data_IF_314058630616
#
_entry.id   IF_314058630616
#
_cell.length_a   1.000
_cell.length_b   1.000
_cell.length_c   1.000
_cell.angle_alpha   90.00
_cell.angle_beta   90.00
_cell.angle_gamma   90.00
#
_symmetry.space_group_name_H-M   'P 1'
#
loop_
_entity.id
_entity.type
_entity.pdbx_description
1 polymer ?
#
# COMPACT_ATOMS: atom_id res chain seq x y z
N UNK A 1 -14.40 1.58 35.79
CA UNK A 1 -13.57 1.65 34.90
C UNK A 1 -14.17 2.14 33.29
N UNK A 2 -13.43 3.49 32.90
CA UNK A 2 -14.85 3.95 31.96
C UNK A 2 -14.07 3.21 30.63
N UNK A 3 -14.38 2.39 29.98
CA UNK A 3 -13.67 1.74 28.19
C UNK A 3 -13.43 3.26 27.43
N UNK A 4 -13.89 4.17 27.50
CA UNK A 4 -13.53 5.24 26.96
C UNK A 4 -12.56 5.96 26.97
N UNK A 5 -11.84 5.81 28.05
CA UNK A 5 -10.76 6.79 28.17
C UNK A 5 -9.08 6.61 26.93
N UNK A 6 -9.76 5.14 27.04
CA UNK A 6 -8.29 4.47 25.96
C UNK A 6 -8.89 5.01 24.26
N UNK A 7 -9.94 5.83 24.30
CA UNK A 7 -10.14 6.42 22.81
C UNK A 7 -9.28 8.03 23.14
N UNK A 8 -8.99 8.51 24.00
CA UNK A 8 -8.42 9.70 24.00
C UNK A 8 -6.95 9.98 24.05
N UNK A 9 -6.13 8.28 23.84
CA UNK A 9 -5.11 7.87 23.73
C UNK A 9 -4.50 7.97 21.70
N UNK A 10 -3.39 8.93 21.91
CA UNK A 10 -2.96 8.82 20.57
C UNK A 10 -2.32 7.52 19.97
N UNK A 11 -2.34 6.86 20.79
CA UNK A 11 -1.61 5.42 20.32
C UNK A 11 -2.96 4.19 19.91
N UNK A 12 -4.06 4.96 20.83
CA UNK A 12 -5.23 3.71 20.11
C UNK A 12 -5.03 4.32 18.74
N UNK A 13 -5.42 5.45 17.90
CA UNK A 13 -5.50 5.68 16.47
C UNK A 13 -4.18 5.71 15.89
N UNK A 14 -2.98 5.09 16.37
CA UNK A 14 -1.85 4.72 15.80
C UNK A 14 -2.17 3.27 15.75
N UNK A 15 -2.32 2.53 16.51
CA UNK A 15 -2.49 0.87 16.15
C UNK A 15 -3.69 0.87 15.11
N UNK A 16 -5.02 1.44 15.08
CA UNK A 16 -5.88 1.02 14.13
C UNK A 16 -5.62 1.88 12.98
N UNK A 17 -4.41 2.81 12.65
CA UNK A 17 -3.98 3.25 11.33
C UNK A 17 -3.25 2.00 11.30
N UNK A 18 -2.12 1.85 11.39
CA UNK A 18 -1.76 0.63 11.22
C UNK A 18 -2.04 -0.50 11.26
N UNK A 19 -2.98 -1.19 11.75
CA UNK A 19 -4.11 -2.31 11.72
C UNK A 19 -4.73 -2.58 10.32
N UNK A 20 -5.27 -1.00 9.73
CA UNK A 20 -6.03 -0.97 8.63
C UNK A 20 -5.01 -0.60 7.58
N UNK A 21 -4.04 -0.33 7.53
CA UNK A 21 -3.09 -0.46 6.50
C UNK A 21 -2.41 -1.56 6.27
N UNK A 22 -1.89 -2.46 7.39
CA UNK A 22 -1.48 -3.48 6.82
C UNK A 22 -2.80 -4.50 6.34
N UNK A 23 -3.67 -4.69 7.13
CA UNK A 23 -4.98 -5.40 6.98
C UNK A 23 -5.36 -5.16 5.53
N UNK A 24 -5.67 -4.16 5.30
CA UNK A 24 -6.11 -4.07 3.89
C UNK A 24 -5.22 -4.02 2.94
N UNK A 25 -3.94 -3.94 3.25
CA UNK A 25 -2.34 -3.98 2.37
C UNK A 25 -2.42 -5.47 1.88
N UNK A 26 -2.55 -6.59 3.00
CA UNK A 26 -2.41 -8.44 2.71
C UNK A 26 -3.97 -8.33 2.44
N UNK A 27 -5.23 -8.05 2.79
CA UNK A 27 -6.41 -8.31 2.12
C UNK A 27 -6.60 -7.80 0.76
N UNK A 28 -6.20 -6.94 0.18
CA UNK A 28 -6.66 -6.64 -1.54
C UNK A 28 -5.26 -7.08 -2.05
N UNK A 29 -3.79 -7.09 -1.99
CA UNK A 29 -3.11 -7.79 -2.85
C UNK A 29 -2.90 -9.45 -3.02
N UNK A 30 -3.21 -9.58 -2.35
CA UNK A 30 -3.00 -11.39 -1.92
C UNK A 30 -4.65 -12.30 -2.18
N UNK A 31 -5.29 -11.79 -1.11
CA UNK A 31 -6.80 -12.52 -1.66
C UNK A 31 -7.76 -11.76 -2.19
N UNK A 32 -8.14 -10.20 -2.02
CA UNK A 32 -9.55 -9.46 -2.65
C UNK A 32 -8.58 -9.81 -4.16
N UNK A 33 -7.45 -8.92 -4.77
CA UNK A 33 -6.96 -9.40 -5.92
C UNK A 33 -7.04 -10.64 -6.79
N UNK A 34 -6.24 -11.54 -6.15
CA UNK A 34 -6.31 -13.27 -6.79
C UNK A 34 -7.63 -13.68 -6.93
N UNK A 35 -8.75 -13.61 -5.46
CA UNK A 35 -9.94 -13.77 -5.78
C UNK A 35 -11.08 -13.30 -7.17
N UNK A 36 -10.44 -12.28 -6.96
CA UNK A 36 -11.21 -11.15 -8.25
C UNK A 36 -10.80 -11.73 -9.59
N UNK A 37 -9.30 -11.77 -9.68
CA UNK A 37 -8.34 -12.40 -10.71
C UNK A 37 -8.65 -13.49 -11.39
N UNK A 38 -9.12 -14.83 -10.55
CA UNK A 38 -9.37 -15.65 -10.68
C UNK A 38 -11.05 -15.77 -11.37
N UNK A 39 -11.51 -15.11 -10.85
CA UNK A 39 -13.62 -15.01 -10.78
C UNK A 39 -13.79 -14.23 -11.95
N UNK A 40 -13.40 -13.00 -12.65
CA UNK A 40 -13.65 -12.04 -12.83
C UNK A 40 -13.04 -12.27 -14.45
N UNK A 41 -14.06 -12.15 -15.55
CA UNK A 41 -13.30 -12.02 -17.50
C UNK A 41 -12.46 -10.84 -17.21
N UNK A 42 -11.24 -11.29 -17.82
CA UNK A 42 -10.21 -9.99 -17.82
C UNK A 42 -10.43 -8.21 -17.97
N UNK A 43 -11.61 -8.61 -18.60
CA UNK A 43 -12.38 -6.89 -18.57
C UNK A 43 -12.47 -6.40 -17.75
N UNK A 44 -13.40 -7.56 -16.70
CA UNK A 44 -14.11 -6.35 -15.43
C UNK A 44 -13.49 -6.50 -14.68
N UNK A 45 -12.47 -7.83 -14.65
CA UNK A 45 -10.94 -7.05 -13.91
C UNK A 45 -10.41 -6.22 -13.80
N UNK A 46 -9.87 -5.65 -14.94
CA UNK A 46 -9.74 -4.40 -15.72
C UNK A 46 -10.42 -3.31 -14.80
N UNK A 47 -11.65 -3.46 -14.97
CA UNK A 47 -12.57 -2.49 -14.58
C UNK A 47 -12.52 -2.10 -13.08
N UNK A 48 -12.48 -2.99 -12.47
CA UNK A 48 -12.90 -3.44 -11.31
C UNK A 48 -10.94 -3.11 -10.38
N UNK A 49 -10.46 -3.60 -11.22
CA UNK A 49 -9.00 -2.39 -10.31
C UNK A 49 -8.74 -1.13 -10.52
N UNK A 50 -9.17 -0.84 -11.82
CA UNK A 50 -9.32 0.72 -12.22
C UNK A 50 -9.88 1.74 -10.98
N UNK A 51 -10.81 0.92 -10.42
CA UNK A 51 -11.92 1.44 -9.21
C UNK A 51 -11.13 1.28 -7.84
N UNK A 52 -10.64 0.54 -7.62
CA UNK A 52 -10.02 0.19 -6.27
C UNK A 52 -8.61 0.36 -6.14
N UNK A 53 -7.98 0.69 -7.01
CA UNK A 53 -6.66 1.12 -6.85
C UNK A 53 -6.43 2.93 -6.40
N UNK A 54 -7.36 3.74 -7.02
CA UNK A 54 -7.09 5.42 -6.50
C UNK A 54 -7.50 4.90 -5.23
N UNK A 55 -8.65 4.87 -4.21
CA UNK A 55 -8.93 4.63 -2.83
C UNK A 55 -8.23 3.61 -1.78
N UNK A 56 -7.61 2.60 -2.44
CA UNK A 56 -6.74 1.74 -2.22
C UNK A 56 -5.22 2.54 -1.61
N UNK A 57 -4.57 3.32 -2.86
CA UNK A 57 -2.71 4.04 -2.41
C UNK A 57 -3.39 5.45 -1.92
N UNK A 58 -4.72 6.03 -1.92
CA UNK A 58 -5.21 7.02 -0.95
C UNK A 58 -5.20 6.37 0.57
N UNK A 59 -5.73 5.42 1.05
CA UNK A 59 -5.60 4.31 2.06
C UNK A 59 -4.38 4.32 3.19
N UNK A 60 -3.22 3.86 1.65
CA UNK A 60 -2.06 3.74 2.24
C UNK A 60 -1.28 4.96 1.85
N UNK A 61 -1.33 6.07 1.64
CA UNK A 61 -0.60 6.91 1.69
C UNK A 61 -1.54 7.68 3.10
N UNK A 62 -2.50 8.07 3.51
CA UNK A 62 -2.88 8.57 4.60
C UNK A 62 -2.70 7.62 5.76
N UNK A 63 -2.65 6.68 6.13
CA UNK A 63 -2.65 5.61 7.23
C UNK A 63 -1.82 5.72 7.89
N UNK A 64 -0.27 5.85 7.00
CA UNK A 64 1.58 6.20 7.35
C UNK A 64 1.34 7.72 7.75
N UNK A 65 0.60 8.81 7.41
CA UNK A 65 0.54 9.69 7.62
C UNK A 65 -0.17 10.03 9.10
N UNK A 66 -1.00 8.89 9.33
CA UNK A 66 -1.99 8.86 10.18
C UNK A 66 -1.16 8.16 11.42
N UNK A 67 -0.47 7.58 11.00
CA UNK A 67 0.97 6.80 12.27
C UNK A 67 1.80 8.17 12.64
N UNK A 68 2.05 9.12 11.57
CA UNK A 68 3.47 9.39 12.25
C UNK A 68 2.42 10.92 13.00
N UNK A 69 1.64 11.26 12.88
CA UNK A 69 0.41 12.32 14.01
C UNK A 69 0.15 11.48 15.05
N UNK A 70 0.03 10.14 14.87
CA UNK A 70 -0.45 9.90 16.25
C UNK A 70 0.89 9.24 16.79
N UNK A 71 1.82 9.27 15.87
CA UNK A 71 3.38 8.11 16.72
C UNK A 71 3.09 8.87 17.90
N UNK A 72 3.23 7.65 19.13
CA UNK A 72 3.34 8.08 20.39
C UNK A 72 4.52 7.86 21.22
N UNK A 73 4.95 9.16 20.90
CA UNK A 73 6.46 9.18 21.88
C UNK A 73 6.42 8.43 22.86
N UNK A 74 5.01 8.61 23.42
CA UNK A 74 4.81 7.36 24.40
C UNK A 74 4.39 6.19 24.30
N UNK A 75 3.94 5.79 23.21
CA UNK A 75 3.90 4.28 23.28
C UNK A 75 5.25 3.15 24.19
N UNK A 76 6.37 3.74 23.77
CA UNK A 76 7.82 3.53 23.90
C UNK A 76 7.66 3.52 25.83
N UNK A 77 7.04 4.71 26.44
CA UNK A 77 7.02 5.41 27.52
C UNK A 77 5.97 4.62 28.76
N UNK A 78 4.70 4.19 27.94
CA UNK A 78 3.17 3.79 28.26
C UNK A 78 3.22 2.05 28.12
N UNK A 79 4.63 1.38 28.00
CA UNK A 79 4.51 -0.10 28.39
C UNK A 79 6.12 -0.19 29.06
N UNK A 80 6.84 1.38 29.43
CA UNK A 80 7.92 1.12 30.46
C UNK A 80 7.62 2.71 31.26
N UNK A 81 6.92 2.22 32.21
CA UNK A 81 6.94 2.94 33.19
C UNK A 81 8.09 3.74 34.01
N UNK A 82 8.04 4.27 32.99
CA UNK A 82 9.33 5.44 33.84
C UNK A 82 9.54 6.87 33.28
N UNK A 83 8.96 8.28 34.17
CA UNK A 83 8.91 9.24 33.48
C UNK A 83 10.20 9.58 33.43
N UNK A 84 11.14 9.86 32.33
CA UNK A 84 12.08 10.39 31.94
C UNK A 84 12.05 10.86 30.52
N UNK A 85 12.47 11.74 29.90
CA UNK A 85 12.57 12.28 28.74
C UNK A 85 14.09 12.03 28.24
N UNK A 86 13.91 10.14 28.08
CA UNK A 86 15.04 9.46 27.23
C UNK A 86 15.69 9.93 25.98
N UNK A 87 16.76 9.94 25.50
CA UNK A 87 17.36 10.62 24.10
C UNK A 87 16.86 9.52 23.11
N UNK A 88 16.23 9.75 21.82
CA UNK A 88 15.90 8.94 21.28
C UNK A 88 16.63 7.99 20.92
N UNK A 89 16.02 6.68 21.02
CA UNK A 89 16.48 5.64 21.01
C UNK A 89 16.92 4.99 19.41
N UNK A 90 17.70 3.76 19.72
CA UNK A 90 17.56 3.33 17.74
C UNK A 90 16.61 2.89 17.39
N UNK A 91 15.51 2.93 18.81
CA UNK A 91 14.46 2.49 17.81
C UNK A 91 13.60 3.44 17.02
N UNK A 92 13.45 4.68 17.39
CA UNK A 92 12.81 5.28 17.21
C UNK A 92 13.03 5.83 15.71
N UNK A 93 14.30 5.91 15.71
CA UNK A 93 14.91 6.16 14.23
C UNK A 93 14.40 4.91 13.28
N UNK A 94 14.83 3.44 13.65
CA UNK A 94 14.38 2.73 12.80
C UNK A 94 12.46 2.98 12.21
N UNK A 95 12.01 3.06 13.31
CA UNK A 95 10.50 3.53 13.35
C UNK A 95 9.95 4.31 12.07
N UNK A 96 10.71 5.70 12.66
CA UNK A 96 10.66 6.48 11.52
C UNK A 96 11.00 6.41 10.02
N UNK A 97 12.29 5.59 9.71
CA UNK A 97 12.43 4.98 8.65
C UNK A 97 11.35 4.38 8.15
N UNK A 98 10.77 2.87 8.59
CA UNK A 98 9.60 2.17 8.48
C UNK A 98 8.54 3.13 7.99
N UNK A 99 7.82 3.94 8.81
CA UNK A 99 6.63 4.67 8.38
C UNK A 99 6.58 5.67 7.44
N UNK A 100 7.76 6.44 7.15
CA UNK A 100 8.39 7.09 6.21
C UNK A 100 8.51 5.82 4.59
N UNK A 101 9.01 4.82 4.63
CA UNK A 101 9.38 4.08 3.77
C UNK A 101 7.57 3.76 3.47
N UNK A 102 6.92 3.39 3.83
CA UNK A 102 5.24 3.00 3.35
C UNK A 102 4.66 4.49 3.12
N UNK A 103 4.80 5.69 3.87
CA UNK A 103 4.25 6.44 2.99
C UNK A 103 4.65 7.18 1.83
N UNK A 104 6.52 6.73 1.19
CA UNK A 104 6.82 7.45 0.33
C UNK A 104 6.57 6.42 -0.64
N UNK A 105 6.58 5.21 -0.51
CA UNK A 105 6.08 3.80 -1.52
C UNK A 105 4.36 3.83 -1.75
N UNK A 106 3.26 4.03 -1.09
CA UNK A 106 2.12 4.98 -1.24
C UNK A 106 2.02 6.45 -1.95
N UNK A 107 2.81 6.90 -1.47
CA UNK A 107 2.44 8.00 -2.39
C UNK A 107 3.19 8.17 -4.09
N UNK A 108 4.68 7.20 -3.92
CA UNK A 108 4.89 6.93 -5.59
C UNK A 108 3.62 6.05 -6.40
N UNK A 109 2.82 5.18 -5.50
CA UNK A 109 2.08 4.42 -6.47
C UNK A 109 1.18 5.57 -6.62
N UNK A 110 0.37 6.31 -5.45
CA UNK A 110 -0.74 7.16 -5.80
C UNK A 110 -0.68 8.19 -6.31
N UNK A 111 0.57 8.98 -7.06
CA UNK A 111 0.91 10.25 -7.57
C UNK A 111 1.33 10.04 -9.16
N UNK A 112 2.42 9.12 -9.11
CA UNK A 112 3.20 8.53 -10.37
C UNK A 112 2.71 7.38 -11.27
N UNK A 113 3.02 6.16 -10.60
CA UNK A 113 3.28 5.03 -11.17
C UNK A 113 1.72 4.58 -11.78
N UNK A 114 0.89 4.14 -10.63
CA UNK A 114 -0.66 4.14 -10.83
C UNK A 114 -1.46 4.90 -11.89
N UNK A 115 -1.21 6.67 -11.59
CA UNK A 115 -1.87 7.16 -13.37
C UNK A 115 -1.08 6.80 -14.55
N UNK A 116 0.02 7.07 -14.75
CA UNK A 116 0.99 6.31 -15.99
C UNK A 116 0.32 4.98 -16.19
N UNK A 117 0.09 3.40 -15.35
CA UNK A 117 -0.04 2.70 -15.57
C UNK A 117 -1.47 2.53 -16.08
N UNK A 118 -2.53 3.32 -15.92
CA UNK A 118 -3.92 3.71 -16.05
C UNK A 118 -3.92 4.36 -17.36
N UNK A 119 -3.12 5.15 -17.57
CA UNK A 119 -2.61 5.82 -18.84
C UNK A 119 -2.52 4.59 -20.38
N UNK A 120 -1.94 3.70 -19.49
CA UNK A 120 -1.26 2.85 -20.98
C UNK A 120 -2.21 1.94 -20.83
N UNK A 121 -3.05 1.58 -19.46
CA UNK A 121 -4.29 0.55 -19.61
C UNK A 121 -5.32 1.27 -20.32
N UNK A 122 -5.61 2.62 -20.94
CA UNK A 122 -6.42 3.58 -22.08
C UNK A 122 -5.65 3.54 -23.50
N UNK A 123 -4.45 3.79 -23.49
CA UNK A 123 -4.12 3.32 -24.63
C UNK A 123 -3.79 1.66 -25.49
N UNK A 124 -3.72 0.77 -24.43
CA UNK A 124 -3.83 -0.41 -25.04
C UNK A 124 -5.22 -0.67 -25.85
N UNK A 125 -6.56 -0.25 -24.57
CA UNK A 125 -7.99 -0.09 -25.28
C UNK A 125 -8.05 0.26 -26.14
N UNK A 126 -7.80 1.51 -27.07
CA UNK A 126 -7.59 2.06 -28.29
C UNK A 126 -7.38 0.99 -28.74
N UNK A 127 -6.20 0.84 -28.68
CA UNK A 127 -4.93 0.18 -29.79
C UNK A 127 -5.97 -1.24 -30.11
N UNK A 128 -6.71 -1.62 -29.32
CA UNK A 128 -7.78 -3.36 -29.30
C UNK A 128 -8.77 -3.08 -30.40
N UNK A 129 -9.29 -1.19 -30.47
CA UNK A 129 -10.00 -1.31 -30.96
C UNK A 129 -9.66 -1.14 -32.80
N UNK A 130 -8.12 -0.37 -32.87
CA UNK A 130 -7.74 -0.31 -33.93
C UNK A 130 -7.20 -1.65 -34.79
N UNK A 131 -6.94 -2.57 -34.08
CA UNK A 131 -6.30 -3.86 -34.46
C UNK A 131 -7.59 -4.74 -34.41
N UNK A 132 -8.31 -4.45 -33.55
CA UNK A 132 -9.55 -5.49 -33.84
C UNK A 132 -9.10 -6.79 -33.17
N UNK A 133 -8.51 -6.72 -32.01
CA UNK A 133 -7.43 -7.71 -31.42
C UNK A 133 -7.35 -7.36 -30.32
N UNK A 134 -7.75 -7.96 -29.01
CA UNK A 134 -7.29 -7.74 -27.75
C UNK A 134 -5.80 -7.69 -27.12
N UNK A 135 -5.30 -6.87 -25.97
CA UNK A 135 -4.10 -6.91 -25.85
C UNK A 135 -3.20 -8.48 -24.98
N UNK A 136 -4.19 -9.14 -25.02
CA UNK A 136 -4.06 -10.46 -24.19
C UNK A 136 -4.34 -11.96 -25.65
N UNK A 137 -4.85 -11.51 -25.98
CA UNK A 137 -5.53 -12.86 -27.38
C UNK A 137 -3.61 -13.38 -27.67
N UNK A 138 -3.49 -14.35 -28.18
CA UNK A 138 -2.34 -15.11 -28.87
C UNK A 138 -2.04 -13.88 -30.08
N UNK A 139 -0.80 -14.37 -29.90
CA UNK A 139 -0.03 -13.33 -31.31
C UNK A 139 -0.63 -13.72 -32.58
N UNK A 140 0.56 -12.99 -33.73
CA UNK A 140 0.96 -12.03 -33.69
C UNK A 140 0.24 -10.71 -33.21
N UNK A 141 0.43 -9.46 -32.65
CA UNK A 141 0.12 -8.22 -31.91
C UNK A 141 0.92 -7.16 -33.18
N UNK A 142 0.33 -6.20 -33.44
CA UNK A 142 1.09 -4.88 -34.01
C UNK A 142 2.02 -4.32 -33.35
N UNK A 143 2.92 -3.93 -34.24
CA UNK A 143 4.50 -3.65 -33.09
C UNK A 143 4.12 -2.23 -32.40
N UNK A 144 2.81 -1.56 -32.58
CA UNK A 144 2.30 -0.21 -31.30
C UNK A 144 1.57 -1.24 -30.17
N UNK A 145 0.98 -2.41 -30.26
CA UNK A 145 0.39 -3.03 -29.56
C UNK A 145 1.80 -3.13 -28.80
N UNK A 146 2.80 -4.43 -28.79
CA UNK A 146 3.93 -5.09 -28.39
C UNK A 146 4.28 -3.43 -27.43
N UNK A 147 4.83 -2.84 -28.08
CA UNK A 147 5.35 -1.56 -27.29
C UNK A 147 4.37 -1.50 -25.90
N UNK A 148 3.19 -1.09 -25.99
CA UNK A 148 2.17 -0.95 -24.75
C UNK A 148 2.21 -1.98 -23.83
N UNK A 149 2.10 -3.18 -24.32
CA UNK A 149 2.33 -4.28 -23.65
C UNK A 149 3.65 -4.74 -23.01
N UNK A 150 4.58 -4.11 -23.34
CA UNK A 150 5.83 -4.00 -22.84
C UNK A 150 5.69 -2.99 -21.54
N UNK A 151 5.76 -1.88 -22.02
CA UNK A 151 5.29 -0.77 -21.34
C UNK A 151 4.57 -0.79 -20.07
N UNK A 152 3.39 -1.44 -20.06
CA UNK A 152 2.30 -2.17 -19.30
C UNK A 152 2.73 -2.90 -18.39
N UNK A 153 3.32 -4.01 -18.49
CA UNK A 153 4.02 -5.00 -17.73
C UNK A 153 4.96 -4.21 -16.78
N UNK A 154 5.58 -3.12 -17.37
CA UNK A 154 7.14 -2.54 -16.94
C UNK A 154 6.14 -2.02 -15.67
N UNK A 155 5.66 -1.16 -15.69
CA UNK A 155 4.49 0.04 -15.37
C UNK A 155 3.88 -0.77 -13.77
N UNK A 156 3.66 -2.33 -14.69
CA UNK A 156 2.21 -2.62 -13.48
C UNK A 156 3.59 -3.67 -12.40
N UNK A 157 4.79 -4.18 -13.06
CA UNK A 157 6.25 -4.69 -11.86
C UNK A 157 6.41 -3.85 -11.32
N UNK A 158 6.65 -2.65 -11.55
CA UNK A 158 7.05 -1.39 -10.77
C UNK A 158 6.13 -1.13 -9.78
N UNK A 159 5.23 -0.93 -10.09
CA UNK A 159 3.77 -0.53 -9.01
C UNK A 159 3.92 -1.62 -7.85
N UNK A 160 3.68 -3.01 -8.32
CA UNK A 160 3.94 -4.02 -7.61
C UNK A 160 5.16 -4.23 -6.42
N UNK A 161 6.09 -3.98 -7.11
CA UNK A 161 7.43 -3.96 -6.44
C UNK A 161 7.47 -3.02 -5.35
N UNK A 162 7.27 -1.63 -5.58
CA UNK A 162 7.14 -0.43 -4.83
C UNK A 162 6.02 -0.77 -3.83
N UNK A 163 4.96 -1.16 -4.21
CA UNK A 163 3.78 -1.78 -2.64
C UNK A 163 4.46 -3.14 -2.12
N UNK A 164 5.44 -4.00 -2.52
CA UNK A 164 5.95 -5.04 -1.68
C UNK A 164 6.89 -4.31 -0.90
N UNK A 165 7.77 -3.44 -1.37
CA UNK A 165 8.68 -2.88 -0.19
C UNK A 165 7.96 -2.00 0.75
N UNK A 166 6.87 -1.09 0.45
CA UNK A 166 5.89 -1.23 1.74
C UNK A 166 5.42 -1.54 2.48
N UNK A 167 4.55 -2.93 1.94
CA UNK A 167 4.42 -4.47 2.80
C UNK A 167 5.70 -4.79 3.65
N UNK A 168 6.96 -4.99 3.27
CA UNK A 168 8.21 -5.13 3.96
C UNK A 168 8.31 -4.29 4.50
N UNK A 169 8.25 -3.12 4.73
CA UNK A 169 8.11 -1.82 6.20
C UNK A 169 7.44 -2.07 7.51
N UNK A 170 5.87 -2.22 6.88
CA UNK A 170 4.73 -2.37 7.39
C UNK A 170 5.00 -3.85 8.06
N UNK A 171 5.25 -4.88 7.66
CA UNK A 171 5.73 -6.19 8.92
C UNK A 171 6.63 -6.02 9.52
N UNK A 172 7.84 -5.47 9.16
CA UNK A 172 8.57 -5.21 10.02
C UNK A 172 8.33 -4.21 11.23
N UNK A 173 7.48 -3.17 10.87
CA UNK A 173 7.24 -1.90 12.12
C UNK A 173 6.22 -3.02 12.92
N UNK A 174 5.40 -4.10 12.49
CA UNK A 174 5.03 -4.82 13.43
C UNK A 174 5.56 -5.70 14.23
N UNK A 175 6.36 -6.64 13.91
CA UNK A 175 7.67 -7.14 14.64
C UNK A 175 8.33 -5.89 15.72
N UNK A 176 8.93 -4.73 15.42
CA UNK A 176 8.96 -3.85 16.47
C UNK A 176 8.11 -3.31 17.26
N UNK A 177 7.04 -3.72 17.13
CA UNK A 177 5.14 -3.14 18.08
C UNK A 177 5.01 -4.32 18.47
N UNK A 178 5.58 -5.62 17.98
CA UNK A 178 5.57 -6.97 19.00
C UNK A 178 6.40 -7.03 20.14
N UNK A 179 7.82 -6.61 19.72
CA UNK A 179 8.95 -6.58 20.50
C UNK A 179 8.61 -5.51 21.97
N UNK A 180 8.05 -4.28 21.94
CA UNK A 180 7.53 -3.49 22.22
C UNK A 180 6.36 -4.04 23.51
N UNK A 181 5.47 -4.58 23.34
CA UNK A 181 4.40 -4.92 23.63
C UNK A 181 5.21 -6.33 24.21
N UNK A 182 5.88 -7.01 24.60
CA UNK A 182 6.73 -8.24 25.24
C UNK A 182 7.43 -8.26 26.28
N UNK A 183 7.54 -6.65 26.90
CA UNK A 183 8.20 -6.05 28.10
C UNK A 183 6.98 -6.13 29.14
#
# INVERSE_FOLDING_TARGET
MSSLSTFKSPATYHLLSYGTLLGSTIFQSFIGGVVAYRALPRAQFSTLQKSIFPPYFVLQSVAPLAMWLTYPRSLLSAFTSSTTLKPTTSNDKLNAYLITTMFVTAVLNLGYVGPQTTEIMRLRKHQETRDGKKSYDEGPHSKEMQALNRKFTILHSVSSLVNLVGLGAMVWYGGVLGEAASI
#
